data_IF_678702603950
#
_entry.id   IF_678702603950
#
_cell.length_a   1.000
_cell.length_b   1.000
_cell.length_c   1.000
_cell.angle_alpha   90.00
_cell.angle_beta   90.00
_cell.angle_gamma   90.00
#
_symmetry.space_group_name_H-M   'P 1'
#
loop_
_entity.id
_entity.type
_entity.pdbx_description
1 polymer ?
#
# COMPACT_ATOMS: atom_id res chain seq x y z
N UNK A 1 -21.30 -58.38 -6.33
CA UNK A 1 -20.36 -57.21 -5.62
C UNK A 1 -21.36 -56.42 -5.21
N UNK A 2 -21.24 -56.62 -3.16
CA UNK A 2 -22.03 -55.69 -2.46
C UNK A 2 -21.62 -53.78 -2.39
N UNK A 3 -22.93 -53.53 -2.94
CA UNK A 3 -22.39 -51.71 -2.86
C UNK A 3 -22.33 -50.87 -1.33
N UNK A 4 -21.86 -50.34 -0.90
CA UNK A 4 -20.92 -50.08 0.55
C UNK A 4 -22.14 -49.11 0.37
N UNK A 5 -22.98 -48.81 1.73
CA UNK A 5 -23.93 -48.07 2.23
C UNK A 5 -22.95 -46.39 2.33
N UNK A 6 -23.79 -45.49 1.46
CA UNK A 6 -23.32 -43.94 1.50
C UNK A 6 -23.80 -43.57 3.24
N UNK A 7 -22.54 -43.42 3.97
CA UNK A 7 -22.72 -42.67 5.48
C UNK A 7 -23.25 -41.44 5.32
N UNK A 8 -24.65 -41.20 5.63
CA UNK A 8 -25.38 -40.04 6.22
C UNK A 8 -24.16 -39.02 6.49
N UNK A 9 -23.97 -38.52 6.13
CA UNK A 9 -22.87 -37.31 6.59
C UNK A 9 -23.71 -36.20 7.22
N UNK A 10 -23.99 -36.61 8.73
CA UNK A 10 -24.74 -35.60 9.41
C UNK A 10 -24.14 -34.02 9.47
N UNK A 11 -25.01 -33.38 8.92
CA UNK A 11 -24.86 -31.22 8.90
C UNK A 11 -24.68 -30.97 10.56
N UNK A 12 -23.62 -31.13 11.17
CA UNK A 12 -23.10 -30.32 11.90
C UNK A 12 -23.32 -28.85 11.72
N UNK A 13 -24.50 -28.39 12.78
CA UNK A 13 -24.42 -26.93 12.57
C UNK A 13 -23.45 -26.09 13.56
N UNK A 14 -21.96 -26.40 13.04
CA UNK A 14 -20.35 -25.84 13.73
C UNK A 14 -21.36 -24.23 13.00
N UNK A 15 -21.26 -23.26 14.44
CA UNK A 15 -20.66 -21.98 14.74
C UNK A 15 -20.26 -20.80 13.68
N UNK A 16 -20.51 -20.16 13.37
CA UNK A 16 -19.19 -19.10 12.67
C UNK A 16 -17.81 -19.16 13.26
N UNK A 17 -17.24 -19.92 12.22
CA UNK A 17 -15.27 -20.02 12.67
C UNK A 17 -14.87 -19.16 13.31
N UNK A 18 -14.18 -18.94 14.65
CA UNK A 18 -13.40 -17.85 14.62
C UNK A 18 -12.52 -17.59 14.09
N UNK A 19 -12.53 -16.32 13.24
CA UNK A 19 -11.30 -15.95 12.30
C UNK A 19 -10.43 -16.32 12.89
N UNK A 20 -9.10 -17.21 12.75
CA UNK A 20 -7.38 -17.41 13.30
C UNK A 20 -6.71 -16.01 13.06
N UNK A 21 -7.27 -15.14 13.63
CA UNK A 21 -6.19 -13.90 13.42
C UNK A 21 -7.06 -13.20 14.62
N UNK A 22 -6.33 -11.82 14.32
CA UNK A 22 -6.12 -10.82 16.27
C UNK A 22 -7.31 -9.67 15.15
N UNK A 23 -8.29 -9.12 16.06
CA UNK A 23 -8.93 -8.26 15.79
C UNK A 23 -8.43 -7.15 14.49
N UNK A 24 -7.39 -6.88 14.84
CA UNK A 24 -6.47 -5.42 14.10
C UNK A 24 -6.42 -6.58 12.99
N UNK A 25 -6.21 -7.38 12.14
CA UNK A 25 -6.16 -7.52 11.27
C UNK A 25 -7.63 -8.01 10.53
N UNK A 26 -8.29 -8.68 11.69
CA UNK A 26 -9.91 -8.61 11.34
C UNK A 26 -10.36 -7.33 10.20
N UNK A 27 -10.40 -6.28 10.69
CA UNK A 27 -10.13 -5.10 10.43
C UNK A 27 -9.54 -4.32 9.59
N UNK A 28 -8.57 -5.19 9.37
CA UNK A 28 -7.56 -4.30 7.93
C UNK A 28 -8.09 -5.12 6.89
N UNK A 29 -8.28 -6.46 6.98
CA UNK A 29 -9.03 -7.08 5.90
C UNK A 29 -10.88 -7.00 5.45
N UNK A 30 -11.30 -6.23 6.43
CA UNK A 30 -12.57 -5.79 6.10
C UNK A 30 -12.44 -4.50 5.39
N UNK A 31 -11.72 -3.44 5.64
CA UNK A 31 -11.16 -2.60 5.20
C UNK A 31 -10.90 -2.77 3.96
N UNK A 32 -10.07 -3.56 3.03
CA UNK A 32 -9.91 -3.89 1.82
C UNK A 32 -10.23 -4.61 1.22
N UNK A 33 -11.76 -4.86 1.95
CA UNK A 33 -12.74 -5.68 1.41
C UNK A 33 -13.96 -4.85 0.82
N UNK A 34 -14.00 -3.46 1.92
CA UNK A 34 -14.88 -1.94 1.58
C UNK A 34 -14.43 -1.55 0.51
N UNK A 35 -12.97 -1.30 0.45
CA UNK A 35 -12.43 -0.50 -0.40
C UNK A 35 -12.55 -1.08 -1.92
N UNK A 36 -12.51 -2.06 -1.93
CA UNK A 36 -12.53 -3.42 -3.30
C UNK A 36 -13.98 -3.48 -3.96
N UNK A 37 -14.98 -3.25 -2.81
CA UNK A 37 -16.15 -3.42 -3.04
C UNK A 37 -16.77 -1.31 -3.82
N UNK A 38 -16.22 -0.74 -2.89
CA UNK A 38 -16.32 0.98 -3.32
C UNK A 38 -15.61 1.00 -4.41
N UNK A 39 -14.72 0.42 -5.10
CA UNK A 39 -14.06 1.33 -6.19
C UNK A 39 -13.77 -0.20 -7.23
N UNK A 40 -14.30 -1.44 -7.18
CA UNK A 40 -14.05 -2.55 -8.37
C UNK A 40 -12.83 -1.91 -9.09
N UNK A 41 -12.98 -2.61 -10.19
CA UNK A 41 -11.34 -2.69 -11.09
C UNK A 41 -10.42 -1.50 -10.78
N UNK A 42 -11.27 -0.27 -10.06
CA UNK A 42 -10.33 0.72 -10.21
C UNK A 42 -9.44 0.81 -9.01
N UNK A 43 -10.00 0.08 -8.35
CA UNK A 43 -8.73 -0.87 -6.83
C UNK A 43 -7.58 -0.61 -7.17
N UNK A 44 -7.56 -1.55 -7.78
CA UNK A 44 -6.26 -2.63 -8.37
C UNK A 44 -5.30 -1.50 -9.33
N UNK A 45 -6.18 -0.77 -10.08
CA UNK A 45 -5.52 -0.05 -11.43
C UNK A 45 -5.07 1.16 -10.62
N UNK A 46 -5.49 1.82 -9.73
CA UNK A 46 -5.16 2.93 -8.73
C UNK A 46 -3.60 3.12 -8.34
N UNK A 47 -2.96 3.25 -9.05
CA UNK A 47 -1.43 4.38 -8.61
C UNK A 47 -0.42 3.08 -8.54
N UNK A 48 1.12 3.27 -8.42
CA UNK A 48 2.39 3.26 -8.10
C UNK A 48 2.12 2.68 -7.07
N UNK A 49 2.18 1.01 -6.15
CA UNK A 49 2.06 0.51 -5.46
C UNK A 49 0.91 -0.37 -4.79
N UNK A 50 -0.16 -0.15 -5.82
CA UNK A 50 -1.12 -1.17 -4.66
C UNK A 50 -0.74 -2.52 -6.05
N UNK A 51 -0.20 -3.24 -5.60
CA UNK A 51 0.45 -4.71 -5.92
C UNK A 51 -1.41 -5.80 -5.58
N UNK A 52 -2.05 -5.92 -5.71
CA UNK A 52 -2.94 -7.11 -5.48
C UNK A 52 -2.30 -8.41 -5.13
N UNK A 53 -0.98 -8.97 -5.20
CA UNK A 53 -0.36 -9.73 -4.64
C UNK A 53 0.10 -9.19 -2.94
N UNK A 54 0.22 -7.94 -2.73
CA UNK A 54 0.80 -7.35 -1.72
C UNK A 54 -0.08 -6.15 -1.01
N UNK A 55 -1.50 -6.33 -0.89
CA UNK A 55 -2.01 -5.11 -0.11
C UNK A 55 -1.69 -4.56 0.79
N UNK A 56 -0.54 -3.84 1.52
CA UNK A 56 0.25 -3.54 2.35
C UNK A 56 -1.15 -2.35 4.05
N UNK A 57 -0.69 -2.46 5.30
CA UNK A 57 -1.49 -1.90 5.99
C UNK A 57 -1.21 -0.43 5.69
N UNK A 58 -1.55 0.91 5.51
CA UNK A 58 -1.01 1.89 5.98
C UNK A 58 -0.68 2.33 7.49
N UNK A 59 0.46 2.48 7.61
CA UNK A 59 1.23 2.55 9.14
C UNK A 59 2.19 1.42 9.13
N UNK A 60 2.16 1.24 11.04
CA UNK A 60 2.69 -0.14 11.23
C UNK A 60 4.23 -0.36 10.93
N UNK A 61 4.84 -1.31 10.27
CA UNK A 61 5.93 -1.73 10.22
C UNK A 61 6.06 -1.01 8.69
N UNK A 62 5.46 -0.74 8.00
CA UNK A 62 5.69 0.00 6.93
C UNK A 62 5.99 1.50 6.58
N UNK A 63 6.21 2.23 8.38
CA UNK A 63 6.24 3.45 8.64
C UNK A 63 7.75 3.79 8.40
N UNK A 64 8.18 4.98 8.02
CA UNK A 64 9.31 5.52 8.03
C UNK A 64 9.98 6.18 9.83
N UNK A 65 10.83 5.78 10.01
CA UNK A 65 11.25 5.89 11.61
C UNK A 65 11.21 7.91 11.42
N UNK A 66 11.96 8.11 9.85
CA UNK A 66 12.61 9.75 10.09
C UNK A 66 11.08 10.44 9.77
N UNK A 67 10.01 9.76 9.59
CA UNK A 67 8.70 11.09 8.58
C UNK A 67 8.36 11.63 9.73
N UNK A 68 7.43 12.94 9.45
CA UNK A 68 6.62 13.62 10.98
C UNK A 68 5.38 12.56 11.14
N UNK A 69 5.63 11.64 10.33
CA UNK A 69 4.25 10.36 10.60
C UNK A 69 3.52 10.10 11.98
N UNK A 70 2.20 10.22 11.49
CA UNK A 70 1.47 10.18 13.22
C UNK A 70 1.82 8.96 13.75
N UNK A 71 1.32 8.95 15.55
CA UNK A 71 2.15 7.83 16.26
C UNK A 71 1.33 6.84 15.61
N UNK A 72 1.75 6.13 15.58
CA UNK A 72 1.79 4.32 15.24
C UNK A 72 0.87 3.61 16.02
N UNK A 73 -0.31 3.29 16.45
CA UNK A 73 -0.83 1.95 17.21
C UNK A 73 -0.12 0.87 17.17
N UNK A 74 0.01 0.50 18.77
CA UNK A 74 0.76 -0.90 18.99
C UNK A 74 0.28 -2.24 18.49
N UNK A 75 -1.72 -1.76 17.80
CA UNK A 75 -2.21 -3.20 17.51
C UNK A 75 -2.02 -3.48 15.88
N UNK A 76 -1.08 -2.35 15.25
CA UNK A 76 -1.30 -2.17 13.65
C UNK A 76 0.13 -2.42 13.39
N UNK A 77 0.78 -3.12 14.44
CA UNK A 77 2.36 -3.16 14.25
C UNK A 77 2.23 -4.97 13.74
N UNK A 78 1.25 -5.63 14.09
CA UNK A 78 1.57 -6.90 13.76
C UNK A 78 0.46 -7.04 12.57
N UNK A 79 0.06 -6.44 11.73
CA UNK A 79 -0.98 -6.58 10.89
C UNK A 79 -0.07 -6.81 9.05
N UNK A 80 -0.43 -8.05 9.02
CA UNK A 80 0.02 -8.90 7.97
C UNK A 80 -0.72 -8.33 6.43
N UNK A 81 -0.13 -8.74 5.30
CA UNK A 81 -0.65 -7.61 4.33
C UNK A 81 -1.81 -8.67 3.16
N UNK A 82 -2.05 -8.30 3.03
CA UNK A 82 -3.70 -9.16 2.14
C UNK A 82 -2.85 -9.16 0.73
N UNK A 83 -3.02 -10.78 -0.07
CA UNK A 83 -3.44 -11.19 -1.27
C UNK A 83 -4.40 -11.25 -1.35
N UNK A 84 -5.13 -10.19 -2.35
CA UNK A 84 -6.48 -10.34 -2.92
C UNK A 84 -6.69 -10.29 -4.27
N UNK A 85 -7.20 -11.67 -4.53
CA UNK A 85 -7.22 -12.65 -5.72
C UNK A 85 -8.94 -12.11 -6.47
N UNK A 86 -9.30 -11.75 -7.15
CA UNK A 86 -10.48 -11.33 -7.77
C UNK A 86 -10.46 -11.15 -8.98
N UNK A 87 -10.37 -12.19 -10.22
CA UNK A 87 -10.29 -12.48 -11.40
C UNK A 87 -10.64 -11.87 -12.16
N UNK A 88 -11.80 -11.27 -11.79
CA UNK A 88 -12.86 -10.35 -13.11
C UNK A 88 -12.40 -9.15 -12.63
N UNK A 89 -11.77 -8.76 -11.81
CA UNK A 89 -11.47 -7.41 -11.54
C UNK A 89 -9.93 -7.05 -11.62
N UNK A 90 -9.51 -7.96 -11.47
CA UNK A 90 -7.89 -8.15 -12.01
C UNK A 90 -7.41 -7.80 -13.27
N UNK A 91 -8.37 -9.38 -14.27
CA UNK A 91 -8.58 -9.46 -15.96
C UNK A 91 -9.73 -8.90 -16.55
N UNK A 92 -9.46 -7.96 -17.22
CA UNK A 92 -10.44 -8.05 -18.10
C UNK A 92 -11.21 -8.91 -18.57
N UNK A 93 -12.81 -8.69 -18.61
CA UNK A 93 -13.31 -9.76 -19.61
C UNK A 93 -12.94 -11.26 -19.30
N UNK A 94 -12.58 -11.26 -18.03
CA UNK A 94 -12.21 -12.60 -17.64
C UNK A 94 -13.00 -13.28 -16.60
N UNK A 95 -13.76 -14.23 -16.53
CA UNK A 95 -14.99 -14.77 -15.53
C UNK A 95 -13.90 -16.39 -14.90
N UNK A 96 -14.07 -16.76 -13.90
CA UNK A 96 -12.98 -18.25 -13.56
C UNK A 96 -14.34 -19.02 -13.86
N UNK A 97 -13.41 -20.27 -14.40
CA UNK A 97 -14.23 -21.40 -15.29
C UNK A 97 -14.53 -22.31 -14.20
N UNK A 98 -15.75 -22.50 -14.06
CA UNK A 98 -16.74 -23.41 -12.43
C UNK A 98 -16.12 -24.51 -12.80
N UNK A 99 -15.32 -25.19 -11.36
CA UNK A 99 -14.71 -26.75 -11.43
C UNK A 99 -15.52 -27.58 -11.65
N UNK A 100 -17.29 -27.68 -12.00
CA UNK A 100 -18.03 -28.42 -12.47
C UNK A 100 -19.06 -28.69 -13.75
N UNK A 101 -18.68 -27.60 -13.97
CA UNK A 101 -19.40 -27.75 -15.49
C UNK A 101 -18.71 -27.21 -16.96
N UNK A 102 -17.57 -26.47 -16.55
CA UNK A 102 -16.00 -26.11 -17.16
C UNK A 102 -16.52 -25.33 -17.92
N UNK A 103 -17.44 -24.43 -17.76
CA UNK A 103 -17.54 -23.26 -18.38
C UNK A 103 -17.60 -21.80 -17.56
N UNK A 104 -17.16 -20.60 -18.05
CA UNK A 104 -17.68 -19.51 -17.68
C UNK A 104 -18.91 -18.76 -18.05
N UNK A 105 -19.59 -18.46 -18.56
CA UNK A 105 -20.57 -18.09 -19.50
C UNK A 105 -21.86 -18.05 -18.36
N UNK A 106 -21.75 -19.18 -17.32
CA UNK A 106 -23.12 -19.43 -16.48
C UNK A 106 -23.03 -18.70 -15.15
N UNK A 107 -21.12 -17.96 -14.89
CA UNK A 107 -20.81 -17.63 -13.75
C UNK A 107 -21.44 -16.28 -13.30
N UNK A 108 -22.47 -15.98 -12.55
CA UNK A 108 -23.35 -14.74 -12.31
C UNK A 108 -22.02 -13.85 -11.17
N UNK A 109 -22.02 -12.89 -11.80
CA UNK A 109 -21.26 -11.82 -10.80
C UNK A 109 -22.58 -11.02 -9.98
N UNK A 110 -22.57 -11.26 -8.66
CA UNK A 110 -23.39 -10.41 -7.76
C UNK A 110 -22.77 -9.17 -7.48
N UNK A 111 -24.01 -8.21 -7.38
CA UNK A 111 -23.35 -6.39 -6.96
C UNK A 111 -23.01 -6.79 -5.53
N UNK A 112 -22.98 -7.52 -4.54
CA UNK A 112 -22.04 -8.08 -3.77
C UNK A 112 -21.51 -8.96 -3.67
N UNK A 113 -19.87 -8.20 -3.50
CA UNK A 113 -18.81 -9.75 -3.61
C UNK A 113 -19.24 -10.77 -2.20
N UNK A 114 -19.23 -11.87 -2.55
CA UNK A 114 -19.71 -12.96 -1.23
C UNK A 114 -17.99 -13.24 -1.06
N UNK A 115 -17.47 -12.51 0.09
CA UNK A 115 -16.17 -12.76 0.25
C UNK A 115 -15.90 -14.03 1.17
N UNK A 116 -14.63 -15.16 0.71
CA UNK A 116 -14.30 -15.82 1.84
C UNK A 116 -14.65 -15.72 3.10
N UNK A 117 -14.99 -16.52 4.13
CA UNK A 117 -15.16 -16.13 5.88
C UNK A 117 -13.96 -16.00 6.37
N UNK A 118 -12.79 -16.82 5.87
CA UNK A 118 -11.13 -17.00 6.30
C UNK A 118 -10.43 -17.19 5.05
N UNK A 119 -9.85 -16.39 4.95
CA UNK A 119 -9.12 -16.23 3.74
C UNK A 119 -7.78 -17.50 4.33
N UNK A 120 -6.90 -17.67 3.19
CA UNK A 120 -6.08 -18.71 3.36
C UNK A 120 -4.42 -18.24 3.96
N UNK A 121 -3.63 -18.85 4.82
CA UNK A 121 -2.69 -17.95 5.09
C UNK A 121 -1.11 -18.53 3.47
N UNK A 122 -1.08 -17.41 3.19
CA UNK A 122 -0.12 -17.66 2.03
C UNK A 122 1.69 -17.66 2.70
N UNK A 123 2.46 -18.23 2.75
CA UNK A 123 3.73 -18.22 3.11
C UNK A 123 4.46 -18.08 1.92
N UNK A 124 5.20 -16.86 2.57
CA UNK A 124 6.37 -16.79 1.51
C UNK A 124 8.24 -16.84 2.21
N UNK A 125 9.17 -16.99 1.39
CA UNK A 125 10.49 -16.85 2.68
C UNK A 125 10.54 -16.45 3.57
N UNK A 126 10.30 -15.36 4.22
CA UNK A 126 10.55 -14.74 5.30
C UNK A 126 9.08 -13.95 6.24
N UNK A 127 8.39 -14.13 5.74
CA UNK A 127 7.14 -13.58 6.05
C UNK A 127 5.77 -14.64 5.76
N UNK A 128 3.99 -14.31 6.19
CA UNK A 128 3.49 -14.90 6.06
C UNK A 128 2.62 -13.62 5.18
N UNK A 129 1.28 -13.41 4.20
CA UNK A 129 0.56 -12.69 4.01
C UNK A 129 -0.98 -13.87 4.22
N UNK A 130 -2.31 -12.71 4.03
CA UNK A 130 -3.40 -13.71 4.08
C UNK A 130 -3.79 -13.36 2.12
N UNK A 131 -4.08 -14.87 2.20
CA UNK A 131 -4.59 -15.29 0.31
C UNK A 131 -5.96 -15.01 0.20
N UNK A 132 -6.58 -14.20 0.16
CA UNK A 132 -8.35 -13.70 0.16
C UNK A 132 -8.79 -13.62 -1.43
N UNK A 133 -10.12 -13.88 -1.21
CA UNK A 133 -11.01 -14.23 -2.75
C UNK A 133 -12.12 -14.15 -2.15
N UNK A 134 -13.36 -14.28 -3.34
CA UNK A 134 -14.70 -14.51 -3.53
C UNK A 134 -15.01 -15.69 -3.83
N UNK A 135 -16.43 -15.96 -3.73
CA UNK A 135 -16.76 -17.09 -4.00
C UNK A 135 -18.02 -16.73 -5.04
N UNK A 136 -17.74 -17.39 -6.05
CA UNK A 136 -18.33 -17.36 -7.34
C UNK A 136 -19.58 -18.32 -7.40
N UNK A 137 -20.44 -17.83 -8.37
CA UNK A 137 -21.96 -19.01 -8.19
C UNK A 137 -22.01 -19.42 -9.23
N UNK A 138 -22.12 -20.52 -9.71
CA UNK A 138 -22.47 -20.78 -11.54
C UNK A 138 -23.77 -20.92 -12.03
N UNK A 139 -24.37 -20.56 -12.20
CA UNK A 139 -25.65 -20.67 -12.76
C UNK A 139 -26.41 -21.83 -13.41
N UNK A 140 -25.32 -22.58 -14.10
CA UNK A 140 -25.76 -24.05 -14.61
C UNK A 140 -25.93 -25.30 -13.50
N UNK A 141 -24.75 -25.04 -13.04
CA UNK A 141 -24.72 -26.02 -11.55
C UNK A 141 -25.20 -25.88 -10.06
N UNK A 142 -26.00 -24.29 -10.39
CA UNK A 142 -26.32 -23.76 -8.99
C UNK A 142 -25.32 -24.53 -7.71
N UNK A 143 -23.49 -24.61 -8.06
CA UNK A 143 -22.83 -24.74 -7.15
C UNK A 143 -22.41 -23.32 -7.09
N UNK A 144 -21.56 -23.26 -5.32
CA UNK A 144 -20.44 -21.92 -5.52
C UNK A 144 -19.30 -22.38 -5.27
N UNK A 145 -17.59 -21.62 -5.97
CA UNK A 145 -16.43 -22.12 -5.77
C UNK A 145 -15.52 -20.83 -5.58
N UNK A 146 -14.40 -20.72 -5.15
CA UNK A 146 -13.63 -19.78 -4.62
C UNK A 146 -12.36 -19.34 -5.77
N UNK A 147 -12.45 -17.96 -5.93
CA UNK A 147 -11.56 -18.09 -7.28
C UNK A 147 -10.25 -18.54 -7.01
N UNK A 148 -9.67 -19.08 -6.22
CA UNK A 148 -8.39 -19.98 -6.31
C UNK A 148 -8.70 -21.35 -6.22
N UNK A 149 -9.80 -21.54 -6.97
CA UNK A 149 -10.28 -23.04 -6.50
C UNK A 149 -9.20 -23.86 -7.93
N UNK A 150 -8.83 -24.85 -7.30
CA UNK A 150 -7.21 -25.60 -7.74
C UNK A 150 -8.10 -26.04 -9.40
N UNK A 151 -8.66 -26.37 -9.41
CA UNK A 151 -9.38 -26.94 -11.02
C UNK A 151 -10.05 -25.70 -11.82
N UNK A 152 -10.24 -24.61 -11.37
CA UNK A 152 -10.67 -23.58 -11.96
C UNK A 152 -9.72 -22.98 -11.97
N UNK A 153 -8.96 -22.69 -11.75
CA UNK A 153 -7.25 -22.10 -11.84
C UNK A 153 -6.56 -23.14 -13.22
N UNK A 154 -6.86 -24.72 -13.11
CA UNK A 154 -6.43 -25.57 -13.95
C UNK A 154 -7.18 -25.55 -15.43
N UNK A 155 -8.61 -24.65 -15.26
CA UNK A 155 -9.15 -24.81 -16.25
C UNK A 155 -8.96 -23.48 -17.35
N UNK A 156 -8.80 -22.47 -16.18
CA UNK A 156 -8.13 -21.35 -16.68
C UNK A 156 -6.75 -20.62 -17.16
N UNK A 157 -5.57 -21.62 -16.83
CA UNK A 157 -4.32 -21.78 -16.62
C UNK A 157 -3.68 -20.66 -17.93
N UNK A 158 -4.22 -20.95 -19.51
CA UNK A 158 -3.78 -20.49 -20.37
C UNK A 158 -3.46 -18.40 -20.22
N UNK A 159 -4.78 -18.07 -19.32
CA UNK A 159 -4.89 -16.68 -19.34
C UNK A 159 -4.48 -16.24 -17.59
N UNK A 160 -4.04 -17.40 -17.11
CA UNK A 160 -3.38 -17.38 -15.70
C UNK A 160 -2.31 -17.21 -15.58
N UNK A 161 -1.38 -17.79 -16.44
CA UNK A 161 -0.09 -17.52 -15.98
C UNK A 161 0.72 -16.23 -16.24
N UNK A 162 1.25 -16.52 -15.27
CA UNK A 162 2.19 -15.20 -14.79
C UNK A 162 1.75 -14.29 -14.11
N UNK A 163 0.08 -14.90 -13.74
CA UNK A 163 -0.78 -13.54 -13.04
C UNK A 163 -0.52 -14.20 -11.83
N UNK A 164 -1.18 -15.20 -11.65
CA UNK A 164 -1.83 -15.95 -10.26
C UNK A 164 -0.49 -17.01 -10.18
N UNK A 165 0.70 -16.29 -9.65
CA UNK A 165 1.82 -17.08 -8.96
C UNK A 165 2.07 -17.61 -8.06
N UNK A 166 0.50 -18.39 -7.45
CA UNK A 166 0.99 -18.89 -6.07
C UNK A 166 0.36 -20.21 -5.86
N UNK A 167 1.08 -21.30 -5.41
CA UNK A 167 0.57 -22.48 -5.19
C UNK A 167 -0.74 -22.62 -3.90
N UNK A 168 -1.74 -22.96 -4.32
CA UNK A 168 -2.68 -23.17 -3.54
C UNK A 168 -2.98 -24.20 -2.38
N UNK A 169 -3.26 -24.93 -1.59
CA UNK A 169 -3.99 -26.35 -1.21
C UNK A 169 -4.35 -26.09 -0.22
N UNK A 170 -4.96 -27.12 0.48
CA UNK A 170 -6.59 -26.97 1.42
C UNK A 170 -5.90 -26.17 2.67
N UNK A 171 -6.26 -25.22 2.69
CA UNK A 171 -6.16 -24.15 3.68
C UNK A 171 -4.79 -23.14 3.81
N UNK A 172 -3.88 -23.35 2.72
CA UNK A 172 -2.79 -22.78 3.10
C UNK A 172 -2.67 -22.50 1.62
N UNK A 173 -1.08 -21.41 1.79
CA UNK A 173 -0.97 -21.32 0.08
C UNK A 173 0.70 -20.97 0.18
N UNK A 174 1.42 -20.79 -1.08
CA UNK A 174 2.87 -20.81 -1.11
C UNK A 174 2.99 -19.90 -2.08
N UNK A 175 3.91 -18.82 -1.86
CA UNK A 175 3.75 -18.21 -2.96
C UNK A 175 5.17 -18.40 -3.52
N UNK A 176 5.67 -17.75 -4.63
CA UNK A 176 6.52 -18.13 -5.63
C UNK A 176 7.96 -18.21 -5.57
N UNK A 177 8.09 -17.13 -4.41
CA UNK A 177 9.69 -17.10 -3.84
C UNK A 177 9.75 -18.31 -3.15
N UNK A 178 8.37 -18.73 -2.05
CA UNK A 178 9.73 -19.78 -1.09
C UNK A 178 9.08 -21.28 -1.87
N UNK A 179 8.50 -21.15 -2.98
CA UNK A 179 8.45 -21.96 -4.06
C UNK A 179 9.52 -22.63 -4.63
N UNK A 180 9.86 -21.43 -5.16
CA UNK A 180 11.60 -21.04 -6.00
C UNK A 180 12.39 -21.82 -5.09
N UNK A 181 12.50 -21.23 -4.02
CA UNK A 181 13.79 -21.30 -3.16
C UNK A 181 13.54 -22.96 -2.74
N UNK A 182 12.21 -23.63 -2.11
CA UNK A 182 12.17 -24.92 -2.17
C UNK A 182 13.24 -25.92 -3.62
N UNK A 183 12.41 -25.42 -4.85
CA UNK A 183 12.60 -26.21 -5.95
C UNK A 183 13.98 -25.88 -6.19
N UNK A 184 14.64 -25.10 -6.36
CA UNK A 184 16.28 -24.54 -6.41
C UNK A 184 17.26 -25.10 -5.77
N UNK A 185 16.41 -25.62 -4.47
CA UNK A 185 17.46 -26.31 -3.06
C UNK A 185 16.41 -27.99 -3.23
N UNK A 186 16.32 -28.24 -4.34
CA UNK A 186 15.51 -29.57 -4.27
C UNK A 186 17.12 -30.84 -4.08
N UNK A 187 17.92 -30.74 -4.53
CA UNK A 187 18.88 -31.60 -4.02
C UNK A 187 19.48 -31.38 -2.81
N UNK A 188 19.56 -30.60 -1.83
CA UNK A 188 19.80 -30.43 -0.42
C UNK A 188 19.20 -31.07 0.70
N UNK A 189 19.77 -31.89 1.02
CA UNK A 189 18.56 -32.58 2.51
C UNK A 189 17.81 -31.35 2.76
N UNK A 190 16.43 -31.81 3.24
CA UNK A 190 15.62 -31.16 3.85
C UNK A 190 15.66 -30.71 4.60
N UNK A 191 16.49 -30.79 5.86
CA UNK A 191 16.81 -30.35 6.70
C UNK A 191 17.84 -28.98 7.00
N UNK A 192 18.52 -28.66 5.47
CA UNK A 192 19.30 -27.39 4.98
C UNK A 192 18.18 -26.50 4.92
N UNK A 193 17.32 -27.03 4.25
CA UNK A 193 16.25 -26.46 3.36
C UNK A 193 15.55 -25.40 4.39
N UNK A 194 14.94 -26.10 5.17
CA UNK A 194 14.20 -25.84 6.67
C UNK A 194 15.20 -24.88 7.07
N UNK A 195 16.41 -25.19 7.77
CA UNK A 195 17.16 -24.09 8.70
C UNK A 195 17.61 -23.26 8.17
N UNK A 196 17.67 -23.37 6.61
CA UNK A 196 17.61 -21.83 5.78
C UNK A 196 16.44 -20.81 6.32
N UNK A 197 15.22 -21.69 6.00
CA UNK A 197 13.94 -20.83 5.81
C UNK A 197 13.71 -20.11 7.30
N UNK A 198 14.02 -21.24 8.37
CA UNK A 198 14.10 -20.88 10.01
C UNK A 198 14.82 -19.87 10.10
N UNK A 199 16.47 -19.84 9.87
CA UNK A 199 16.86 -18.42 9.63
C UNK A 199 16.89 -17.24 9.14
N UNK A 200 16.31 -17.47 7.83
CA UNK A 200 15.98 -16.55 7.48
C UNK A 200 14.38 -15.57 8.19
N UNK A 201 13.61 -16.62 8.61
CA UNK A 201 12.46 -16.28 9.36
C UNK A 201 13.01 -15.51 10.55
N UNK A 202 13.55 -15.94 11.41
CA UNK A 202 14.32 -15.53 12.86
C UNK A 202 15.26 -13.79 12.76
N UNK A 203 15.99 -13.93 11.50
CA UNK A 203 16.76 -12.27 11.43
C UNK A 203 15.42 -11.73 10.98
N UNK A 204 14.02 -11.82 10.47
CA UNK A 204 13.19 -11.26 9.99
C UNK A 204 12.83 -10.47 11.13
N UNK A 205 12.26 -11.48 12.49
CA UNK A 205 11.68 -11.21 13.40
C UNK A 205 12.63 -10.59 14.18
N UNK A 206 13.79 -10.74 14.48
CA UNK A 206 15.18 -10.19 14.75
C UNK A 206 14.85 -8.53 14.71
N UNK A 207 14.67 -8.16 13.20
CA UNK A 207 15.04 -6.72 12.87
C UNK A 207 13.08 -6.29 12.33
N UNK A 208 12.54 -6.53 12.74
CA UNK A 208 11.19 -6.18 12.93
C UNK A 208 10.65 -5.77 14.54
N UNK A 209 11.46 -7.02 15.30
CA UNK A 209 11.42 -6.28 17.26
C UNK A 209 12.69 -5.39 17.54
N UNK A 210 13.72 -5.06 16.52
CA UNK A 210 14.81 -4.20 16.51
C UNK A 210 13.56 -2.82 16.33
N UNK A 211 13.13 -2.70 15.29
CA UNK A 211 12.48 -1.61 14.33
C UNK A 211 11.43 -0.80 15.28
N UNK A 212 10.52 -2.65 15.95
CA UNK A 212 9.56 -2.08 17.24
C UNK A 212 10.08 -1.10 18.68
N UNK A 213 11.46 -1.55 18.85
CA UNK A 213 11.75 -0.99 19.67
C UNK A 213 12.06 0.24 19.84
N UNK A 214 12.73 0.44 18.86
CA UNK A 214 13.24 1.88 18.25
C UNK A 214 12.07 3.24 17.73
N UNK A 215 10.78 2.29 17.30
CA UNK A 215 9.58 3.03 17.22
C UNK A 215 9.34 3.41 18.98
N UNK A 216 9.48 2.52 20.05
CA UNK A 216 8.86 2.66 21.04
C UNK A 216 9.79 3.71 22.02
N UNK A 217 11.05 3.82 21.17
CA UNK A 217 11.79 4.92 21.95
C UNK A 217 12.21 6.32 21.34
N UNK A 218 11.71 6.38 20.28
CA UNK A 218 11.29 7.54 19.52
C UNK A 218 9.88 8.25 19.96
N UNK A 219 9.30 7.31 20.69
CA UNK A 219 7.69 7.64 21.44
C UNK A 219 6.54 7.96 19.95
N UNK A 220 6.93 6.95 18.98
CA UNK A 220 6.14 6.67 17.93
C UNK A 220 5.22 5.87 18.04
N UNK A 221 5.09 5.44 19.08
CA UNK A 221 3.95 4.17 19.37
C UNK A 221 3.09 4.34 20.30
N UNK A 222 2.05 4.52 20.07
CA UNK A 222 1.05 4.60 21.29
C UNK A 222 0.32 3.17 21.29
N UNK A 223 -0.17 3.34 22.73
CA UNK A 223 -0.52 1.84 23.75
C UNK A 223 -2.10 2.05 23.40
N UNK A 224 -2.77 3.16 23.16
CA UNK A 224 -3.86 3.06 23.32
C UNK A 224 -4.20 3.87 21.70
N UNK A 225 -5.90 3.74 21.12
CA UNK A 225 -6.21 4.99 20.27
C UNK A 225 -6.33 6.22 21.38
N UNK A 226 -5.69 7.43 21.31
CA UNK A 226 -5.82 8.62 22.33
C UNK A 226 -7.42 8.71 22.55
N UNK A 227 -8.25 8.73 23.27
CA UNK A 227 -9.15 8.77 23.93
C UNK A 227 -10.17 9.24 23.06
N UNK A 228 -10.85 7.47 22.45
CA UNK A 228 -11.50 7.76 21.19
C UNK A 228 -12.68 6.82 22.27
N UNK A 229 -14.25 7.88 22.05
CA UNK A 229 -15.57 7.77 22.59
C UNK A 229 -15.70 5.85 22.11
N UNK A 230 -15.71 5.60 23.50
CA UNK A 230 -16.59 3.78 22.66
C UNK A 230 -17.52 3.51 22.31
N UNK A 231 -17.52 2.87 21.23
CA UNK A 231 -18.58 2.55 20.58
C UNK A 231 -18.67 3.97 19.25
N UNK A 232 -18.00 4.44 19.08
CA UNK A 232 -17.45 5.18 18.35
C UNK A 232 -16.16 5.78 17.52
N UNK A 233 -15.50 5.98 16.33
CA UNK A 233 -14.41 6.03 15.82
C UNK A 233 -14.11 8.11 16.00
N UNK A 234 -14.58 8.49 16.62
CA UNK A 234 -14.32 9.99 17.39
C UNK A 234 -13.64 10.23 18.53
N UNK A 235 -12.71 11.06 18.35
CA UNK A 235 -11.54 11.37 19.54
C UNK A 235 -12.28 12.27 20.46
N UNK A 236 -12.52 12.50 21.34
CA UNK A 236 -12.81 12.93 22.63
C UNK A 236 -12.27 14.32 22.60
N UNK A 237 -13.16 15.74 22.98
CA UNK A 237 -12.82 16.91 22.52
C UNK A 237 -12.18 17.13 23.50
N UNK A 238 -12.18 16.50 24.78
CA UNK A 238 -10.97 17.10 25.89
C UNK A 238 -9.38 16.91 25.63
N UNK A 239 -9.00 16.53 24.85
CA UNK A 239 -7.77 16.42 23.51
C UNK A 239 -7.23 17.56 23.00
N UNK A 240 -8.46 18.36 22.19
CA UNK A 240 -8.27 19.49 21.63
C UNK A 240 -8.59 20.63 23.10
N UNK A 241 -9.33 19.99 23.93
CA UNK A 241 -9.32 21.64 25.12
C UNK A 241 -8.31 21.06 26.07
N UNK A 242 -7.34 21.10 25.65
CA UNK A 242 -5.78 21.47 26.66
C UNK A 242 -6.45 23.16 27.17
N UNK A 243 -6.62 22.79 28.58
CA UNK A 243 -7.08 24.02 29.57
C UNK A 243 -5.39 24.42 29.82
N UNK A 244 -5.30 25.56 28.32
CA UNK A 244 -3.90 26.13 28.82
C UNK A 244 -4.18 27.36 29.56
N UNK A 245 -3.50 27.28 30.61
CA UNK A 245 -3.67 28.74 31.56
C UNK A 245 -3.76 29.69 30.76
N UNK A 246 -4.30 31.02 30.89
CA UNK A 246 -3.75 31.95 29.89
C UNK A 246 -2.52 32.39 30.16
N UNK A 247 -1.84 32.69 29.07
CA UNK A 247 -0.26 32.67 28.62
C UNK A 247 0.23 34.01 29.78
N UNK A 248 1.28 33.75 30.29
CA UNK A 248 1.61 34.76 31.50
C UNK A 248 2.41 35.81 30.05
N UNK A 249 2.30 37.16 30.87
CA UNK A 249 2.89 38.57 29.78
C UNK A 249 4.16 37.93 29.00
N UNK A 250 5.69 37.36 30.00
CA UNK A 250 6.08 37.07 29.66
C UNK A 250 5.98 36.12 27.99
N UNK A 251 5.57 34.50 28.37
CA UNK A 251 5.35 33.73 27.24
C UNK A 251 4.76 34.09 25.92
N UNK A 252 4.11 35.50 26.08
CA UNK A 252 3.09 36.33 25.10
C UNK A 252 4.25 36.93 24.35
N UNK A 253 4.85 37.66 25.19
CA UNK A 253 6.04 38.52 24.33
C UNK A 253 7.06 37.05 24.13
N UNK A 254 7.29 35.90 24.17
CA UNK A 254 8.07 34.99 24.05
C UNK A 254 7.74 34.92 22.23
N UNK A 255 6.18 33.96 22.44
CA UNK A 255 5.64 33.36 21.49
C UNK A 255 5.33 34.68 20.08
N UNK A 256 5.42 35.72 20.29
CA UNK A 256 5.33 37.41 19.48
C UNK A 256 6.64 37.11 18.91
N UNK A 257 7.53 36.79 19.49
CA UNK A 257 9.32 36.86 19.17
C UNK A 257 9.53 35.80 17.82
N UNK A 258 9.05 34.26 18.64
CA UNK A 258 9.10 33.45 17.57
C UNK A 258 8.05 33.22 16.34
N UNK A 259 6.97 33.76 16.56
CA UNK A 259 6.57 34.24 15.85
C UNK A 259 7.04 35.47 14.80
N UNK A 260 7.45 36.31 14.92
CA UNK A 260 8.47 37.46 14.38
C UNK A 260 9.42 36.63 13.45
N UNK A 261 10.38 36.05 14.10
CA UNK A 261 11.38 35.38 14.14
C UNK A 261 11.03 33.99 12.75
N UNK A 262 9.88 33.83 12.76
CA UNK A 262 9.43 32.64 11.83
C UNK A 262 8.96 32.87 10.76
N UNK A 263 8.58 34.39 10.35
CA UNK A 263 7.79 35.13 9.90
C UNK A 263 9.12 36.08 8.44
N UNK A 264 10.52 36.29 9.57
CA UNK A 264 11.37 36.66 9.09
C UNK A 264 12.18 35.95 8.20
N UNK A 265 12.25 34.44 8.86
CA UNK A 265 12.55 33.55 8.21
C UNK A 265 12.20 32.90 6.77
N UNK A 266 10.83 32.83 6.80
CA UNK A 266 10.30 32.92 5.62
C UNK A 266 10.29 34.03 4.11
N UNK A 267 10.41 35.26 4.91
CA UNK A 267 10.66 36.25 3.79
C UNK A 267 12.10 36.48 3.76
N UNK A 268 12.86 36.07 4.36
CA UNK A 268 14.43 35.79 3.64
C UNK A 268 14.77 34.73 2.77
N UNK A 269 14.69 33.47 3.21
CA UNK A 269 13.93 32.08 2.29
C UNK A 269 13.40 32.56 1.32
N UNK A 270 11.96 33.32 0.72
CA UNK A 270 11.64 33.76 -0.05
C UNK A 270 11.86 35.14 -1.16
N UNK A 271 13.16 35.77 -0.42
CA UNK A 271 14.04 36.39 -1.40
C UNK A 271 15.28 36.33 -1.60
N UNK A 272 15.78 34.99 -0.72
CA UNK A 272 17.47 34.33 -1.01
C UNK A 272 16.77 33.27 -2.66
N UNK A 273 15.59 32.55 -2.38
CA UNK A 273 15.15 31.68 -3.76
C UNK A 273 14.78 33.12 -4.70
N UNK A 274 14.43 33.90 -4.63
CA UNK A 274 14.34 34.97 -5.36
C UNK A 274 15.47 35.40 -5.80
N UNK A 275 16.11 35.17 -5.85
CA UNK A 275 17.45 35.96 -5.53
C UNK A 275 18.53 35.08 -6.51
N UNK A 276 18.35 33.70 -6.23
CA UNK A 276 19.21 32.37 -6.65
C UNK A 276 18.37 31.62 -8.02
N UNK A 277 17.22 31.87 -8.08
CA UNK A 277 16.56 31.24 -8.87
C UNK A 277 16.73 31.61 -10.44
N UNK A 278 17.18 31.09 -11.89
CA UNK A 278 17.24 31.51 -12.88
C UNK A 278 16.13 31.70 -13.53
N UNK A 279 16.90 33.66 -13.59
CA UNK A 279 15.71 34.42 -14.90
C UNK A 279 15.04 33.62 -15.96
N UNK A 280 14.10 32.84 -16.15
CA UNK A 280 13.68 32.52 -17.67
C UNK A 280 13.05 33.94 -18.32
N UNK A 281 13.50 33.14 -19.29
CA UNK A 281 13.16 34.16 -20.70
C UNK A 281 12.25 34.39 -20.57
N UNK A 282 11.07 34.12 -20.11
CA UNK A 282 9.61 34.89 -19.94
C UNK A 282 9.28 35.88 -19.32
N UNK A 283 10.82 35.68 -18.20
CA UNK A 283 10.51 36.82 -16.76
C UNK A 283 11.18 37.92 -17.24
N UNK A 284 12.38 37.74 -18.06
CA UNK A 284 12.93 39.05 -18.87
C UNK A 284 12.23 39.44 -19.63
N UNK A 285 10.98 39.04 -20.68
CA UNK A 285 10.58 39.41 -21.53
C UNK A 285 8.85 40.12 -20.96
N UNK A 286 8.62 39.49 -19.60
CA UNK A 286 7.82 39.91 -18.93
C UNK A 286 8.36 41.06 -18.00
N UNK A 287 9.57 41.47 -17.77
CA UNK A 287 10.04 42.35 -16.87
C UNK A 287 10.29 43.99 -18.19
N UNK A 288 10.44 43.31 -19.38
CA UNK A 288 10.88 44.33 -20.70
C UNK A 288 9.36 45.17 -21.15
N UNK A 289 8.40 44.53 -21.11
CA UNK A 289 7.28 44.72 -21.48
C UNK A 289 6.12 46.00 -20.23
N UNK A 290 6.68 45.52 -19.49
CA UNK A 290 6.29 46.41 -18.07
C UNK A 290 7.27 47.45 -17.85
N UNK A 291 8.03 48.15 -18.92
CA UNK A 291 8.67 49.28 -18.79
C UNK A 291 8.37 50.65 -18.47
N UNK A 292 7.20 50.43 -18.71
CA UNK A 292 6.36 52.39 -18.29
C UNK A 292 6.29 51.93 -16.09
N UNK A 293 6.76 51.46 -15.87
CA UNK A 293 6.49 51.27 -14.38
C UNK A 293 7.97 51.45 -13.25
N UNK A 294 9.11 51.57 -14.14
CA UNK A 294 10.28 51.09 -13.77
C UNK A 294 11.21 52.34 -14.12
N UNK A 295 11.49 53.63 -13.33
CA UNK A 295 12.74 54.51 -13.97
C UNK A 295 14.11 53.43 -13.54
N UNK A 296 14.35 52.80 -14.14
CA UNK A 296 16.07 52.30 -14.21
C UNK A 296 16.66 53.39 -15.35
N UNK A 297 17.42 53.74 -15.07
CA UNK A 297 18.19 54.05 -16.27
C UNK A 297 19.06 53.62 -16.27
N UNK A 298 19.33 52.85 -17.52
CA UNK A 298 19.92 52.04 -18.08
C UNK A 298 20.99 52.62 -18.88
N UNK A 299 22.37 52.86 -17.69
CA UNK A 299 23.07 53.21 -18.78
C UNK A 299 24.14 52.67 -19.27
N UNK A 300 23.91 52.74 -20.74
CA UNK A 300 24.25 51.61 -21.69
C UNK A 300 25.60 51.89 -22.08
N UNK A 301 25.78 50.05 -22.05
CA UNK A 301 27.38 49.94 -21.89
C UNK A 301 27.43 49.65 -23.54
N UNK A 302 26.99 50.44 -24.49
CA UNK A 302 27.72 50.45 -25.93
C UNK A 302 28.81 51.49 -25.87
N UNK A 303 29.78 50.67 -25.62
CA UNK A 303 30.98 51.74 -25.82
C UNK A 303 31.47 51.22 -27.59
N UNK A 304 31.82 51.75 -28.15
CA UNK A 304 32.26 51.09 -29.65
C UNK A 304 33.29 50.37 -29.83
N UNK A 305 33.15 49.54 -30.14
CA UNK A 305 34.12 48.34 -31.01
C UNK A 305 34.65 48.86 -32.25
N UNK A 306 35.80 49.88 -32.60
CA UNK A 306 36.44 49.82 -33.84
C UNK A 306 36.27 48.18 -34.34
N UNK A 307 36.20 48.24 -35.64
CA UNK A 307 36.99 47.28 -36.72
C UNK A 307 37.04 45.70 -36.68
N UNK A 308 36.02 45.14 -36.85
CA UNK A 308 35.79 43.53 -37.15
C UNK A 308 36.00 43.76 -39.02
N UNK A 309 35.69 44.18 -39.82
CA UNK A 309 36.07 43.14 -41.18
C UNK A 309 37.15 42.16 -40.96
N UNK A 310 37.55 40.88 -40.80
CA UNK A 310 37.82 40.20 -42.30
C UNK A 310 37.48 38.30 -41.72
N UNK A 311 36.69 37.80 -40.65
CA UNK A 311 36.85 36.44 -40.91
C UNK A 311 36.13 35.46 -41.05
N UNK A 312 34.96 35.81 -41.88
CA UNK A 312 33.98 34.58 -42.21
C UNK A 312 33.17 34.93 -43.80
N UNK A 313 34.63 34.33 -44.47
CA UNK A 313 33.93 34.13 -45.96
C UNK A 313 35.32 32.86 -46.16
N UNK A 314 35.55 32.28 -45.42
CA UNK A 314 36.05 30.61 -45.75
C UNK A 314 35.18 29.57 -44.97
N UNK A 315 34.13 29.26 -45.43
CA UNK A 315 33.28 28.02 -44.78
C UNK A 315 32.50 27.22 -45.80
N UNK A 316 32.57 28.10 -46.97
CA UNK A 316 31.58 27.25 -48.43
C UNK A 316 32.71 27.45 -49.33
N UNK A 317 33.66 26.07 -49.59
CA UNK A 317 34.51 25.75 -51.02
C UNK A 317 35.52 24.23 -50.31
#
# INVERSE_FOLDING_TARGET
MASRPRRATGTSHSGPAKPKYGQAQADWIKKVHFEVEAKGASFFKAGIGRDWSQIAPHGGRNTCLNQRDPIVLASTMYVRPVACWIPHLLIPSHLPSCPHCEKNNGISLNPKLDWVATPKILYGLYDHRYLDTIYYKCEPCKRKFTGYNEKSLELDSNKLIGIFNFHVSRGVGVDQELYAHIVNRSCDPTAAIYRGIAQGVANRYINDSLFYYQSCAAKKVAVEPRKVVPGTNQRTIDSMIKFVPPPTESEKKRRKLENDLSRARRAWEWARDRATADITFQDIFRRKSNRNNLNLSVQGYWKTEASCDDWLWNLFC
#
